data_IF_594821045873
#
_entry.id   IF_594821045873
#
_cell.length_a   1.000
_cell.length_b   1.000
_cell.length_c   1.000
_cell.angle_alpha   90.00
_cell.angle_beta   90.00
_cell.angle_gamma   90.00
#
_symmetry.space_group_name_H-M   'P 1'
#
loop_
_entity.id
_entity.type
_entity.pdbx_description
1 polymer ?
#
# COMPACT_ATOMS: atom_id res chain seq x y z
N UNK A 1 -12.22 19.24 -6.33
CA UNK A 1 -12.76 19.35 -4.84
C UNK A 1 -12.95 18.17 -4.12
N UNK A 2 -12.43 17.46 -3.27
CA UNK A 2 -12.73 15.90 -2.45
C UNK A 2 -13.32 16.11 -1.11
N UNK A 3 -14.68 15.58 -1.79
CA UNK A 3 -15.46 15.46 -0.38
C UNK A 3 -15.87 14.49 0.47
N UNK A 4 -14.89 13.00 0.07
CA UNK A 4 -14.56 12.40 0.92
C UNK A 4 -13.04 11.49 0.62
N UNK A 5 -12.45 10.13 1.12
CA UNK A 5 -11.62 9.36 0.61
C UNK A 5 -11.66 7.96 1.91
N UNK A 6 -11.54 7.14 0.44
CA UNK A 6 -11.28 5.83 1.39
C UNK A 6 -9.85 4.91 0.80
N UNK A 7 -9.18 4.90 1.84
CA UNK A 7 -7.31 4.91 1.67
C UNK A 7 -7.52 3.79 2.24
N UNK A 8 -6.99 2.47 1.43
CA UNK A 8 -6.56 1.16 1.28
C UNK A 8 -5.38 1.29 1.96
N UNK A 9 -4.45 0.05 2.92
CA UNK A 9 -3.49 0.05 2.69
C UNK A 9 -2.24 1.03 2.65
N UNK A 10 -2.92 2.73 2.85
CA UNK A 10 -1.91 3.64 2.95
C UNK A 10 -1.00 3.54 3.54
N UNK A 11 0.47 3.98 2.97
CA UNK A 11 1.94 4.19 3.62
C UNK A 11 2.24 5.65 3.17
N UNK A 12 2.29 6.64 4.41
CA UNK A 12 2.13 8.26 4.17
C UNK A 12 3.50 8.16 3.74
N UNK A 13 4.73 7.43 4.41
CA UNK A 13 5.80 7.83 4.26
C UNK A 13 6.83 7.08 2.55
N UNK A 14 7.59 7.48 2.50
CA UNK A 14 8.75 7.15 1.88
C UNK A 14 9.55 5.73 1.69
N UNK A 15 9.94 5.18 1.12
CA UNK A 15 10.74 3.89 1.27
C UNK A 15 12.26 4.09 2.12
N UNK A 16 12.11 3.66 3.33
CA UNK A 16 13.45 4.20 4.55
C UNK A 16 14.25 3.48 3.68
N UNK A 17 15.83 3.70 3.96
CA UNK A 17 17.49 3.19 3.01
C UNK A 17 17.33 2.20 2.64
N UNK A 18 17.08 1.11 4.18
CA UNK A 18 16.83 0.15 4.42
C UNK A 18 15.99 -0.74 3.42
N UNK A 19 15.11 -0.51 3.39
CA UNK A 19 13.80 -0.97 2.29
C UNK A 19 14.12 -0.67 0.76
N UNK A 20 14.58 0.27 0.83
CA UNK A 20 14.89 0.64 -0.56
C UNK A 20 16.58 0.04 -1.15
N UNK A 21 17.03 -0.55 -0.61
CA UNK A 21 18.06 -1.49 -0.55
C UNK A 21 17.88 -2.79 -0.73
N UNK A 22 17.12 -3.26 0.17
CA UNK A 22 16.36 -4.64 0.34
C UNK A 22 15.51 -4.71 -1.34
N UNK A 23 15.36 -3.66 -1.43
CA UNK A 23 14.08 -3.61 -2.53
C UNK A 23 15.05 -3.86 -4.28
N UNK A 24 15.92 -3.06 -3.85
CA UNK A 24 17.17 -2.96 -5.08
C UNK A 24 18.20 -4.07 -4.91
N UNK A 25 18.23 -4.60 -4.48
CA UNK A 25 18.78 -6.25 -4.37
C UNK A 25 17.78 -7.28 -4.65
N UNK A 26 16.90 -7.29 -4.41
CA UNK A 26 15.44 -8.23 -4.28
C UNK A 26 15.26 -7.62 -6.22
N UNK A 27 15.05 -6.92 -6.79
CA UNK A 27 14.90 -6.01 -7.84
C UNK A 27 15.39 -6.39 -8.92
N UNK A 28 17.06 -6.93 -8.46
CA UNK A 28 17.84 -7.29 -9.59
C UNK A 28 18.05 -8.55 -10.11
N UNK A 29 17.43 -9.35 -9.17
CA UNK A 29 16.88 -11.38 -9.26
C UNK A 29 15.86 -11.61 -9.64
N UNK A 30 15.07 -11.08 -8.77
CA UNK A 30 13.82 -11.73 -8.74
C UNK A 30 12.78 -11.19 -9.62
N UNK A 31 11.71 -11.88 -10.73
CA UNK A 31 10.84 -11.77 -11.96
C UNK A 31 10.02 -10.63 -10.68
N UNK A 32 8.97 -10.22 -11.60
CA UNK A 32 8.55 -8.81 -11.16
C UNK A 32 7.32 -9.15 -9.68
N UNK A 33 6.60 -10.56 -10.23
CA UNK A 33 5.77 -10.95 -9.38
C UNK A 33 6.18 -10.95 -8.24
N UNK A 34 6.97 -11.57 -7.62
CA UNK A 34 7.92 -11.69 -6.77
C UNK A 34 8.46 -10.40 -5.89
N UNK A 35 8.27 -9.39 -6.45
CA UNK A 35 8.87 -8.32 -5.83
C UNK A 35 7.04 -7.08 -5.39
N UNK A 36 6.45 -7.34 -6.01
CA UNK A 36 4.96 -7.33 -5.96
C UNK A 36 4.13 -7.71 -4.61
N UNK A 37 4.35 -9.01 -5.00
CA UNK A 37 3.35 -10.20 -3.92
C UNK A 37 3.34 -9.57 -2.82
N UNK A 38 5.05 -9.58 -2.23
CA UNK A 38 5.15 -9.41 -0.69
C UNK A 38 4.23 -8.15 -0.53
N UNK A 39 3.90 -7.24 -1.78
CA UNK A 39 3.33 -6.04 -1.01
C UNK A 39 1.71 -5.67 -0.72
N UNK A 40 0.98 -7.15 -1.18
CA UNK A 40 -0.26 -7.13 -1.48
C UNK A 40 -0.87 -7.95 -0.02
N UNK A 41 0.62 -9.22 0.13
CA UNK A 41 0.04 -10.27 1.14
C UNK A 41 0.86 -10.10 1.86
N UNK A 42 0.38 -10.80 2.98
CA UNK A 42 0.91 -11.40 4.16
C UNK A 42 2.46 -12.50 4.09
N UNK A 43 3.24 -12.36 4.42
CA UNK A 43 4.11 -13.57 4.54
C UNK A 43 3.85 -15.09 4.88
N UNK A 44 2.68 -15.22 5.71
CA UNK A 44 1.94 -16.32 5.84
C UNK A 44 1.22 -16.46 4.52
N UNK A 45 0.28 -15.72 4.24
CA UNK A 45 -0.16 -15.63 2.83
C UNK A 45 0.50 -16.27 1.53
N UNK A 46 2.04 -15.48 1.77
CA UNK A 46 2.55 -15.99 0.72
C UNK A 46 3.00 -17.19 0.42
N UNK A 47 3.89 -17.66 2.21
CA UNK A 47 4.15 -19.17 2.13
C UNK A 47 3.50 -20.52 2.22
N UNK A 48 2.29 -19.93 2.55
CA UNK A 48 0.96 -20.54 2.21
C UNK A 48 0.38 -20.69 0.99
N UNK A 49 0.91 -20.15 0.36
CA UNK A 49 0.84 -19.71 -1.72
C UNK A 49 -0.19 -20.41 -2.11
N UNK A 50 -1.95 -19.41 -1.31
CA UNK A 50 -3.54 -19.39 -1.16
C UNK A 50 -3.45 -19.61 -2.64
N UNK A 51 -4.59 -20.05 -2.95
CA UNK A 51 -5.40 -20.09 -4.33
C UNK A 51 -5.49 -18.16 -4.24
N UNK A 52 -5.49 -17.18 -3.86
CA UNK A 52 -6.06 -15.93 -4.14
C UNK A 52 -4.29 -15.90 -4.64
N UNK A 53 -3.04 -15.97 -3.78
CA UNK A 53 -1.60 -15.44 -4.22
C UNK A 53 -1.59 -15.96 -5.07
N UNK A 54 -2.26 -17.66 -5.49
CA UNK A 54 -1.56 -17.85 -7.04
C UNK A 54 -2.55 -17.15 -8.07
N UNK A 55 -3.72 -16.80 -7.74
CA UNK A 55 -4.47 -16.10 -9.32
C UNK A 55 -4.17 -14.81 -9.16
N UNK A 56 -3.28 -13.89 -8.30
CA UNK A 56 -2.84 -12.49 -8.40
C UNK A 56 -1.49 -12.66 -8.74
N UNK A 57 -0.75 -13.97 -8.56
CA UNK A 57 0.81 -13.62 -9.54
C UNK A 57 0.40 -14.63 -10.58
N UNK A 58 -0.22 -15.53 -11.29
CA UNK A 58 -0.91 -15.55 -12.75
C UNK A 58 -1.69 -14.18 -13.48
N UNK A 59 -2.40 -13.53 -12.52
CA UNK A 59 -2.66 -12.17 -13.86
C UNK A 59 -2.15 -11.07 -13.63
N UNK A 60 -1.01 -11.32 -12.29
CA UNK A 60 0.53 -9.93 -12.65
C UNK A 60 1.25 -10.88 -13.91
N UNK A 61 1.21 -11.92 -14.30
CA UNK A 61 2.57 -12.41 -15.45
C UNK A 61 1.66 -12.29 -16.42
N UNK A 62 0.10 -12.75 -16.57
CA UNK A 62 -0.75 -12.93 -17.74
C UNK A 62 -1.68 -11.68 -18.52
N UNK A 63 -2.15 -10.97 -17.72
CA UNK A 63 -2.42 -10.15 -17.99
C UNK A 63 -2.11 -8.73 -18.13
N UNK A 64 -1.02 -8.24 -17.05
CA UNK A 64 -0.82 -7.30 -16.32
C UNK A 64 0.04 -6.48 -17.47
N UNK A 65 0.31 -5.73 -18.22
CA UNK A 65 1.34 -5.11 -19.01
C UNK A 65 2.71 -5.03 -17.68
N UNK A 66 4.03 -5.90 -18.17
CA UNK A 66 4.82 -5.98 -17.65
C UNK A 66 5.79 -4.72 -17.69
N UNK A 67 5.87 -3.99 -18.70
CA UNK A 67 6.80 -2.97 -18.82
C UNK A 67 6.20 -1.69 -18.03
N UNK A 68 4.90 -1.26 -18.08
CA UNK A 68 3.78 -0.44 -17.23
C UNK A 68 3.83 -0.45 -15.95
N UNK A 69 3.91 -1.86 -15.58
CA UNK A 69 3.68 -2.34 -14.00
C UNK A 69 5.49 -2.01 -13.35
N UNK A 70 6.52 -1.92 -13.97
CA UNK A 70 7.97 -1.77 -13.95
C UNK A 70 7.40 -0.27 -13.52
N UNK A 71 7.52 0.63 -14.33
CA UNK A 71 7.51 1.76 -14.05
C UNK A 71 6.86 2.36 -13.00
N UNK A 72 5.45 1.95 -12.94
CA UNK A 72 4.56 2.17 -11.66
C UNK A 72 5.45 1.68 -10.53
N UNK A 73 5.71 0.44 -10.67
CA UNK A 73 6.38 -0.08 -9.44
C UNK A 73 7.98 0.94 -8.81
N UNK A 74 8.55 1.04 -9.95
CA UNK A 74 9.61 1.92 -9.80
C UNK A 74 9.08 3.25 -8.99
N UNK A 75 8.12 3.96 -9.68
CA UNK A 75 7.54 5.39 -9.05
C UNK A 75 7.01 5.40 -7.61
N UNK A 76 6.03 3.97 -7.41
CA UNK A 76 5.96 3.55 -6.12
C UNK A 76 6.93 3.69 -5.06
N UNK A 77 7.89 2.82 -5.38
CA UNK A 77 9.05 3.01 -4.34
C UNK A 77 10.06 4.07 -4.43
N UNK A 78 10.08 5.01 -5.34
CA UNK A 78 10.58 6.14 -5.00
C UNK A 78 9.64 7.50 -4.51
N UNK A 79 8.60 7.24 -3.99
CA UNK A 79 7.93 7.87 -3.19
C UNK A 79 8.48 8.83 -2.82
N UNK A 80 7.74 10.30 -1.94
CA UNK A 80 8.51 10.95 -0.65
C UNK A 80 7.75 10.63 0.25
N UNK A 81 7.86 11.41 1.05
CA UNK A 81 6.84 11.41 2.48
C UNK A 81 5.76 12.17 2.00
N UNK A 82 4.57 12.17 2.63
CA UNK A 82 3.06 12.86 2.20
C UNK A 82 3.42 14.08 3.52
N UNK A 83 4.05 14.15 4.49
CA UNK A 83 4.58 15.67 5.51
C UNK A 83 3.06 15.92 5.99
N UNK A 84 2.53 14.82 6.38
CA UNK A 84 1.23 14.83 6.90
C UNK A 84 1.04 14.87 8.21
N UNK A 85 0.57 15.74 8.88
CA UNK A 85 0.87 16.38 10.24
C UNK A 85 -0.45 16.24 11.09
N UNK A 86 -0.44 16.04 12.04
CA UNK A 86 -1.79 16.17 13.10
C UNK A 86 -2.23 18.07 13.05
N UNK A 87 -3.14 18.96 12.65
CA UNK A 87 -3.95 19.84 12.79
C UNK A 87 -3.31 20.63 14.17
N UNK A 88 -2.59 21.66 14.51
CA UNK A 88 -2.14 22.00 15.32
C UNK A 88 -0.47 21.61 15.60
N UNK A 89 -0.09 20.43 15.55
CA UNK A 89 1.07 19.96 16.09
C UNK A 89 2.23 20.48 15.32
N UNK A 90 2.23 21.32 14.19
CA UNK A 90 3.38 22.25 13.44
C UNK A 90 2.57 23.73 12.68
N UNK A 91 3.67 24.29 12.84
CA UNK A 91 3.20 26.06 12.25
C UNK A 91 3.17 25.18 10.59
N UNK A 92 1.72 25.37 9.92
CA UNK A 92 1.19 25.02 8.72
C UNK A 92 1.18 23.68 8.22
N UNK A 93 0.91 22.62 9.37
CA UNK A 93 0.41 21.09 9.15
C UNK A 93 -0.18 20.70 7.96
N UNK A 94 0.33 20.38 6.78
CA UNK A 94 -0.22 19.89 5.90
C UNK A 94 -1.08 18.60 6.80
N UNK A 95 -2.92 18.38 5.98
CA UNK A 95 -3.28 17.35 6.32
C UNK A 95 -4.97 17.11 5.70
N UNK A 96 -5.21 16.01 5.42
CA UNK A 96 -6.53 15.91 4.78
C UNK A 96 -7.86 16.94 5.41
N UNK A 97 -8.55 17.51 4.80
CA UNK A 97 -9.66 18.49 5.33
C UNK A 97 -11.06 18.15 5.30
N UNK A 98 -11.46 16.96 4.20
CA UNK A 98 -12.16 16.05 3.93
C UNK A 98 -12.33 14.44 5.20
N UNK A 99 -13.76 14.03 5.05
CA UNK A 99 -13.49 12.96 5.60
C UNK A 99 -13.08 11.92 5.19
N UNK A 100 -12.45 11.18 5.89
CA UNK A 100 -11.17 9.80 5.50
C UNK A 100 -11.18 8.85 5.74
N UNK A 101 -11.54 7.74 5.62
CA UNK A 101 -11.85 6.32 6.01
C UNK A 101 -10.52 5.47 5.74
N UNK A 102 -9.59 5.44 6.70
CA UNK A 102 -8.38 4.31 6.30
C UNK A 102 -9.34 3.15 6.65
N UNK A 103 -8.67 2.32 5.37
CA UNK A 103 -9.07 0.63 5.88
C UNK A 103 -7.63 0.05 5.61
N UNK A 104 -7.18 -1.25 6.38
CA UNK A 104 -6.18 -2.40 6.27
C UNK A 104 -6.73 -3.63 6.73
N UNK A 105 -5.89 -4.55 6.21
CA UNK A 105 -6.37 -5.85 6.49
C UNK A 105 -5.38 -6.08 7.87
N UNK A 106 -6.22 -7.19 8.95
CA UNK A 106 -5.36 -7.81 9.77
C UNK A 106 -3.85 -8.48 9.54
N UNK A 107 -2.80 -8.26 10.01
CA UNK A 107 -1.48 -8.76 9.38
C UNK A 107 -1.11 -8.53 7.99
N UNK A 108 -1.74 -7.52 7.41
CA UNK A 108 -1.07 -6.75 6.26
C UNK A 108 -0.06 -6.10 6.29
N UNK A 109 1.15 -6.34 5.68
CA UNK A 109 1.95 -5.42 5.18
C UNK A 109 2.22 -4.25 5.34
N UNK A 110 1.22 -3.45 5.05
CA UNK A 110 0.53 -2.20 5.00
C UNK A 110 0.43 -1.64 6.53
N UNK A 111 0.02 -2.70 7.89
CA UNK A 111 -0.58 -2.87 8.80
C UNK A 111 0.31 -0.93 10.16
N UNK A 112 1.53 -1.16 9.67
CA UNK A 112 1.90 -0.49 10.28
C UNK A 112 1.68 1.02 9.85
N UNK A 113 2.40 1.12 8.59
CA UNK A 113 1.99 2.27 7.66
C UNK A 113 0.70 3.19 7.70
N UNK A 114 -0.65 2.04 8.08
CA UNK A 114 -2.12 2.71 8.52
C UNK A 114 -2.05 3.10 9.17
N UNK A 115 -1.81 2.83 10.44
CA UNK A 115 -1.64 2.89 11.99
C UNK A 115 -1.02 4.53 12.14
N UNK A 116 0.40 4.70 11.66
CA UNK A 116 0.99 5.59 11.47
C UNK A 116 -0.08 6.91 11.05
N UNK A 117 -0.31 6.46 9.66
CA UNK A 117 -1.17 7.65 9.25
C UNK A 117 -2.25 7.94 10.01
N UNK A 118 -2.89 7.37 10.09
CA UNK A 118 -4.21 7.60 11.57
C UNK A 118 -3.72 8.20 12.74
N UNK A 119 -2.56 8.12 13.12
CA UNK A 119 -2.09 8.97 14.12
C UNK A 119 -1.43 10.39 13.73
N UNK A 120 -1.76 10.49 12.33
CA UNK A 120 -1.11 11.90 11.80
C UNK A 120 -2.29 12.71 11.29
N UNK A 121 -3.58 12.29 11.25
CA UNK A 121 -4.70 12.58 10.88
C UNK A 121 -5.95 13.35 12.41
N UNK A 122 -6.98 14.43 11.32
CA UNK A 122 -7.93 14.50 12.35
C UNK A 122 -8.41 13.50 12.93
N UNK A 123 -9.16 13.05 14.25
CA UNK A 123 -9.65 12.34 14.48
C UNK A 123 -10.85 12.45 14.49
N UNK A 124 -11.45 13.29 14.23
CA UNK A 124 -12.92 13.93 14.32
C UNK A 124 -13.36 13.53 12.61
N UNK A 125 -12.33 13.59 11.92
CA UNK A 125 -12.42 13.18 10.43
C UNK A 125 -12.14 12.32 10.12
N UNK A 126 -11.74 11.19 10.91
CA UNK A 126 -10.77 10.00 10.09
C UNK A 126 -11.26 8.84 10.81
N UNK A 127 -11.90 7.77 10.12
CA UNK A 127 -12.18 6.91 10.68
C UNK A 127 -11.45 5.23 10.62
N UNK A 128 -10.78 4.61 10.96
CA UNK A 128 -10.10 3.67 11.16
C UNK A 128 -11.06 2.71 10.97
N UNK A 129 -10.60 1.48 9.72
CA UNK A 129 -11.42 0.10 9.94
C UNK A 129 -10.15 -0.96 9.62
N UNK A 130 -10.41 -1.98 10.74
CA UNK A 130 -8.98 -2.83 10.18
C UNK A 130 -9.81 -3.83 10.36
N UNK A 131 -9.65 -4.89 8.88
CA UNK A 131 -10.44 -5.96 8.49
C UNK A 131 -9.72 -7.60 8.46
N UNK A 132 -10.00 -8.09 9.01
CA UNK A 132 -9.77 -9.95 9.40
C UNK A 132 -9.65 -10.14 7.58
N UNK A 133 -9.89 -9.75 6.66
CA UNK A 133 -10.14 -10.89 5.49
C UNK A 133 -9.57 -9.50 4.24
N UNK A 134 -8.40 -9.18 3.66
CA UNK A 134 -8.02 -8.18 3.29
C UNK A 134 -7.22 -8.37 1.96
N UNK A 135 -6.64 -9.45 1.95
CA UNK A 135 -5.95 -9.96 0.83
C UNK A 135 -6.93 -10.16 -0.16
N UNK A 136 -7.91 -10.19 -0.36
CA UNK A 136 -8.92 -10.23 -1.31
C UNK A 136 -9.23 -8.60 -1.97
N UNK A 137 -9.42 -7.88 -0.96
CA UNK A 137 -9.64 -6.28 -1.12
C UNK A 137 -8.76 -5.69 -1.85
N UNK A 138 -7.09 -6.22 -1.64
CA UNK A 138 -6.05 -5.81 -2.26
C UNK A 138 -5.53 -5.99 -3.48
N UNK A 139 -6.17 -7.19 -3.80
CA UNK A 139 -5.97 -7.67 -5.37
C UNK A 139 -6.76 -7.36 -6.28
N UNK A 140 -8.14 -7.25 -5.70
CA UNK A 140 -9.59 -6.98 -6.96
C UNK A 140 -9.34 -5.62 -6.72
N UNK A 141 -8.76 -4.83 -5.69
CA UNK A 141 -8.63 -3.36 -6.07
C UNK A 141 -7.47 -2.41 -6.53
N UNK A 142 -6.28 -3.37 -6.49
CA UNK A 142 -4.72 -2.86 -6.75
C UNK A 142 -4.12 -2.61 -7.92
N UNK A 143 -4.68 -4.10 -8.62
CA UNK A 143 -4.07 -4.59 -9.86
C UNK A 143 -4.60 -4.46 -10.95
N UNK A 144 -5.68 -4.53 -10.71
CA UNK A 144 -7.00 -4.76 -12.16
C UNK A 144 -8.14 -3.66 -12.40
N UNK A 145 -8.22 -2.75 -11.77
CA UNK A 145 -8.67 -1.94 -13.14
C UNK A 145 -8.14 -1.00 -13.71
N UNK A 146 -6.36 -0.52 -13.47
CA UNK A 146 -6.18 0.29 -14.91
C UNK A 146 -4.40 0.27 -14.85
N UNK A 147 -3.91 -0.77 -15.03
CA UNK A 147 -2.52 -0.65 -15.69
C UNK A 147 -2.42 -1.52 -16.84
#
# INVERSE_FOLDING_TARGET
>A
MVEGLVLLNIDPNGKGWIDWAAGKLTGLTSALPDTVLPHLFSQEELMNNTELVQSCRQQINNTVNQFNLQLFWNMYNSRRDLEMNRSGAVLNAKTLKCPAMLVVGDNAPAEEGVVECNSKLDPTNTTFLKVTVCAQLTCSGSILTHV
#
